data_IF_511861051938
#
_entry.id   IF_511861051938
#
_cell.length_a   1.000
_cell.length_b   1.000
_cell.length_c   1.000
_cell.angle_alpha   90.00
_cell.angle_beta   90.00
_cell.angle_gamma   90.00
#
_symmetry.space_group_name_H-M   'P 1'
#
loop_
_entity.id
_entity.type
_entity.pdbx_description
1 polymer ?
#
# COMPACT_ATOMS: atom_id res chain seq x y z
N UNK A 1 -23.92 27.59 3.08
CA UNK A 1 -22.53 27.01 3.55
C UNK A 1 -22.05 26.34 2.25
N UNK A 2 -21.54 26.43 1.03
CA UNK A 2 -20.89 25.96 0.05
C UNK A 2 -19.98 25.23 0.22
N UNK A 3 -20.62 24.11 0.26
CA UNK A 3 -19.56 22.29 -0.34
C UNK A 3 -18.81 22.54 -0.94
N UNK A 4 -17.42 23.04 -0.90
CA UNK A 4 -16.54 22.99 -1.93
C UNK A 4 -15.87 21.74 -2.32
N UNK A 5 -16.60 20.94 -3.29
CA UNK A 5 -15.91 19.52 -3.89
C UNK A 5 -14.97 20.06 -4.39
N UNK A 6 -13.79 19.21 -3.54
CA UNK A 6 -12.04 19.53 -3.84
C UNK A 6 -12.00 18.71 -4.95
N UNK A 7 -11.10 19.03 -6.19
CA UNK A 7 -10.84 18.43 -7.02
C UNK A 7 -10.88 16.79 -6.74
N UNK A 8 -11.48 16.19 -7.43
CA UNK A 8 -11.09 14.38 -7.65
C UNK A 8 -9.92 14.38 -8.46
N UNK A 9 -8.77 13.80 -7.25
CA UNK A 9 -7.44 13.24 -7.66
C UNK A 9 -7.57 11.65 -8.02
N UNK A 10 -6.95 11.79 -8.78
CA UNK A 10 -7.27 10.19 -9.62
C UNK A 10 -5.76 9.66 -9.62
N UNK A 11 -5.48 8.28 -9.83
CA UNK A 11 -4.31 7.50 -10.24
C UNK A 11 -3.85 7.60 -11.59
N UNK A 12 -2.99 7.50 -12.30
CA UNK A 12 -3.00 6.88 -13.75
C UNK A 12 -3.54 6.33 -14.52
N UNK A 13 -4.01 4.93 -13.65
CA UNK A 13 -5.16 4.13 -13.51
C UNK A 13 -6.44 4.23 -13.42
N UNK A 14 -7.17 5.77 -13.16
CA UNK A 14 -8.38 6.24 -12.92
C UNK A 14 -8.74 5.52 -10.88
N UNK A 15 -8.09 5.28 -10.21
CA UNK A 15 -8.39 5.15 -8.31
C UNK A 15 -8.84 6.38 -8.47
N UNK A 16 -9.72 6.75 -7.84
CA UNK A 16 -10.06 7.70 -6.89
C UNK A 16 -9.29 8.14 -5.47
N UNK A 17 -8.86 8.75 -5.15
CA UNK A 17 -8.08 8.76 -3.94
C UNK A 17 -9.10 10.24 -3.33
N UNK A 18 -9.09 9.78 -1.96
CA UNK A 18 -9.37 10.77 -0.76
C UNK A 18 -8.59 11.34 -0.14
N UNK A 19 -8.75 12.91 0.17
CA UNK A 19 -7.51 13.68 0.57
C UNK A 19 -6.73 13.41 1.60
N UNK A 20 -7.39 12.69 2.96
CA UNK A 20 -6.57 11.92 3.83
C UNK A 20 -7.10 10.86 3.91
N UNK A 21 -6.39 9.61 4.48
CA UNK A 21 -6.62 8.02 4.84
C UNK A 21 -6.71 8.39 6.34
N UNK A 22 -7.67 8.07 7.06
CA UNK A 22 -7.61 7.31 8.48
C UNK A 22 -7.45 6.36 9.46
N UNK A 23 -7.30 6.35 10.49
CA UNK A 23 -7.55 4.73 11.23
C UNK A 23 -8.64 3.46 10.65
N UNK A 24 -10.21 4.55 10.48
CA UNK A 24 -10.94 3.58 10.34
C UNK A 24 -11.40 3.23 8.92
N UNK A 25 -10.42 3.42 8.22
CA UNK A 25 -10.51 3.02 6.45
C UNK A 25 -9.55 1.28 6.58
N UNK A 26 -8.73 1.77 7.71
CA UNK A 26 -7.76 0.62 7.16
C UNK A 26 -8.65 -0.99 7.63
N UNK A 27 -8.15 -1.62 6.71
CA UNK A 27 -8.85 -3.37 6.64
C UNK A 27 -8.19 -3.87 7.76
N UNK A 28 -8.20 -5.48 7.68
CA UNK A 28 -7.85 -6.62 8.57
C UNK A 28 -5.69 -5.84 8.11
N UNK A 29 -5.51 -6.00 9.97
CA UNK A 29 -3.69 -6.33 9.70
C UNK A 29 -3.56 -7.69 9.13
N UNK A 30 -2.45 -7.17 8.08
CA UNK A 30 -1.90 -8.21 7.59
C UNK A 30 -1.29 -9.30 8.23
N UNK A 31 -1.13 -10.87 8.19
CA UNK A 31 -0.41 -11.68 8.59
C UNK A 31 1.21 -11.03 8.47
N UNK A 32 2.00 -12.22 9.69
CA UNK A 32 3.13 -11.96 9.50
C UNK A 32 4.03 -12.23 7.84
N UNK A 33 5.42 -11.46 7.76
CA UNK A 33 5.87 -11.64 6.44
C UNK A 33 6.50 -13.08 6.27
N UNK A 34 6.03 -13.56 4.98
CA UNK A 34 5.79 -15.58 4.70
C UNK A 34 5.24 -15.66 4.97
N UNK A 35 3.81 -15.48 5.13
CA UNK A 35 2.79 -16.05 4.88
C UNK A 35 1.67 -15.49 4.21
N UNK A 36 0.93 -16.76 3.57
CA UNK A 36 -0.40 -16.29 2.87
C UNK A 36 -0.95 -15.39 3.82
N UNK A 37 -1.40 -14.31 2.50
CA UNK A 37 -1.52 -13.76 1.17
C UNK A 37 -0.12 -13.06 1.09
N UNK A 38 0.53 -13.27 1.76
CA UNK A 38 2.25 -12.40 1.38
C UNK A 38 1.94 -10.78 1.22
N UNK A 39 1.14 -10.23 1.76
CA UNK A 39 0.88 -8.74 1.92
C UNK A 39 1.88 -7.98 2.05
N UNK A 40 3.09 -8.88 3.64
CA UNK A 40 4.16 -8.19 4.22
C UNK A 40 5.43 -8.83 3.06
N UNK A 41 5.12 -9.12 2.19
CA UNK A 41 6.31 -9.87 1.82
C UNK A 41 6.54 -11.80 1.29
N UNK A 42 7.18 -12.08 0.83
CA UNK A 42 6.85 -13.77 0.69
C UNK A 42 8.15 -13.91 1.30
N UNK A 43 9.02 -13.68 1.74
CA UNK A 43 10.43 -13.93 2.66
C UNK A 43 9.76 -13.54 4.17
N UNK A 44 9.83 -14.20 5.54
CA UNK A 44 9.82 -14.08 6.36
C UNK A 44 11.02 -13.09 7.31
N UNK A 45 12.20 -13.02 6.49
CA UNK A 45 13.03 -12.49 7.09
C UNK A 45 13.47 -10.88 5.93
N UNK A 46 12.73 -11.02 5.08
CA UNK A 46 12.73 -9.81 4.12
C UNK A 46 14.17 -9.51 3.63
N UNK A 47 14.21 -8.08 3.34
CA UNK A 47 15.97 -7.87 3.03
C UNK A 47 16.58 -7.84 4.43
N UNK A 48 16.41 -8.29 5.55
CA UNK A 48 17.29 -8.10 6.48
C UNK A 48 18.03 -9.71 6.73
N UNK A 49 17.27 -10.83 5.71
CA UNK A 49 18.24 -12.22 5.51
C UNK A 49 18.83 -12.19 3.95
N UNK A 50 18.27 -11.66 2.70
CA UNK A 50 18.79 -10.92 1.66
C UNK A 50 18.33 -9.58 0.84
N UNK A 51 19.08 -9.17 0.45
CA UNK A 51 18.95 -7.76 -0.27
C UNK A 51 18.00 -7.98 -1.62
N UNK A 52 17.80 -7.05 -2.15
CA UNK A 52 17.44 -7.24 -3.23
C UNK A 52 18.14 -7.32 -4.07
N UNK A 53 18.34 -7.93 -5.28
CA UNK A 53 18.91 -8.08 -6.53
C UNK A 53 19.28 -6.79 -7.48
N UNK A 54 20.25 -6.13 -7.44
CA UNK A 54 20.87 -4.98 -8.26
C UNK A 54 20.88 -5.56 -9.60
N UNK A 55 19.76 -5.31 -10.30
CA UNK A 55 19.90 -5.61 -11.92
C UNK A 55 20.31 -4.81 -13.01
N UNK A 56 21.21 -4.56 -13.23
CA UNK A 56 21.71 -3.81 -14.31
C UNK A 56 21.31 -4.69 -15.76
N UNK A 57 20.69 -3.39 -16.44
CA UNK A 57 20.11 -4.43 -18.00
C UNK A 57 21.05 -3.53 -19.56
#
# INVERSE_FOLDING_TARGET
>A
MSEQVAPRVETPSGIPLEPVYGPGERGVDPPPPGEYPFTRGNFASGYRGKTWTFRQY
#
